data_IF_408912389056
#
_entry.id   IF_408912389056
#
_cell.length_a   1.000
_cell.length_b   1.000
_cell.length_c   1.000
_cell.angle_alpha   90.00
_cell.angle_beta   90.00
_cell.angle_gamma   90.00
#
_symmetry.space_group_name_H-M   'P 1'
#
loop_
_entity.id
_entity.type
_entity.pdbx_description
1 polymer ?
#
# COMPACT_ATOMS: atom_id res chain seq x y z
N UNK A 1 80.37 5.66 22.22
CA UNK A 1 79.41 6.30 20.61
C UNK A 1 78.80 5.39 21.01
N UNK A 2 77.22 5.44 21.08
CA UNK A 2 76.39 5.93 20.62
C UNK A 2 75.94 5.12 18.72
N UNK A 3 75.05 4.29 18.93
CA UNK A 3 74.32 3.99 18.20
C UNK A 3 74.30 4.06 16.42
N UNK A 4 73.21 3.08 15.68
CA UNK A 4 71.78 3.28 15.57
C UNK A 4 71.19 2.22 15.32
N UNK A 5 70.25 1.11 16.19
CA UNK A 5 69.43 -0.10 15.41
C UNK A 5 68.46 0.73 14.69
N UNK A 6 68.59 0.62 13.35
CA UNK A 6 67.28 1.05 12.69
C UNK A 6 66.24 -0.24 12.18
N UNK A 7 65.55 -0.31 13.52
CA UNK A 7 64.65 -1.49 13.20
C UNK A 7 63.42 -0.88 11.67
N UNK A 8 63.55 -0.98 10.48
CA UNK A 8 62.69 -0.38 9.35
C UNK A 8 61.72 -0.68 9.92
N UNK A 9 60.40 -0.55 10.58
CA UNK A 9 59.06 -0.83 10.88
C UNK A 9 58.43 -0.57 9.35
N UNK A 10 58.69 -1.44 8.76
CA UNK A 10 57.76 -1.89 7.84
C UNK A 10 56.54 -1.54 8.09
N UNK A 11 55.82 -0.46 7.49
CA UNK A 11 54.12 0.04 7.52
C UNK A 11 53.47 -1.31 6.94
N UNK A 12 52.42 -1.90 7.26
CA UNK A 12 51.95 -2.68 6.81
C UNK A 12 51.03 -1.47 5.65
N UNK A 13 51.07 -1.82 4.56
CA UNK A 13 50.30 -1.39 3.18
C UNK A 13 49.62 -2.04 3.41
N UNK A 14 48.20 -1.92 3.92
CA UNK A 14 46.87 -2.05 3.55
C UNK A 14 45.93 -1.69 2.39
N UNK A 15 46.02 -2.54 1.59
CA UNK A 15 45.16 -2.27 0.37
C UNK A 15 43.73 -2.78 0.42
N UNK A 16 42.56 -2.34 0.03
CA UNK A 16 41.37 -2.68 0.39
C UNK A 16 40.74 -2.87 -1.01
N UNK A 17 40.32 -4.49 -0.89
CA UNK A 17 39.49 -4.87 -2.11
C UNK A 17 38.12 -4.64 -1.74
N UNK A 18 37.74 -3.47 -3.26
CA UNK A 18 36.27 -3.69 -2.64
C UNK A 18 35.59 -4.44 -3.99
N UNK A 19 34.69 -5.68 -3.41
CA UNK A 19 34.11 -6.78 -4.64
C UNK A 19 32.67 -5.84 -4.98
N UNK A 20 32.63 -5.76 -6.00
CA UNK A 20 30.80 -5.13 -6.70
C UNK A 20 30.36 -6.09 -6.55
N UNK A 21 28.93 -5.89 -6.88
CA UNK A 21 28.02 -6.74 -7.18
C UNK A 21 27.67 -7.09 -8.51
N UNK A 22 26.88 -8.39 -8.71
CA UNK A 22 26.45 -9.00 -10.04
C UNK A 22 25.83 -8.03 -10.98
N UNK A 23 25.37 -8.64 -12.04
CA UNK A 23 24.04 -7.62 -12.56
C UNK A 23 22.67 -8.39 -11.54
N UNK A 24 21.67 -6.86 -11.60
CA UNK A 24 20.44 -7.28 -10.68
C UNK A 24 19.89 -8.75 -11.48
N UNK A 25 19.15 -9.38 -10.19
CA UNK A 25 18.83 -10.54 -10.71
C UNK A 25 17.24 -10.61 -9.91
N UNK A 26 16.24 -10.40 -10.48
CA UNK A 26 15.23 -10.24 -9.80
C UNK A 26 14.66 -11.37 -9.40
N UNK A 27 14.51 -12.16 -9.60
CA UNK A 27 14.29 -13.75 -8.14
C UNK A 27 14.51 -14.06 -7.06
N UNK A 28 15.50 -12.90 -6.84
CA UNK A 28 16.47 -12.76 -5.87
C UNK A 28 16.24 -11.07 -5.15
N UNK A 29 15.42 -10.19 -5.73
CA UNK A 29 15.25 -9.34 -5.51
C UNK A 29 13.53 -9.06 -5.12
N UNK A 30 13.18 -8.31 -4.60
CA UNK A 30 11.62 -7.94 -3.93
C UNK A 30 11.89 -6.87 -3.93
N UNK A 31 10.30 -6.22 -3.43
CA UNK A 31 9.80 -4.99 -3.33
C UNK A 31 8.51 -5.50 -2.14
N UNK A 32 8.45 -3.82 -1.82
CA UNK A 32 7.64 -4.07 -0.14
C UNK A 32 7.07 -2.65 0.21
N UNK A 33 5.82 -2.38 -0.12
CA UNK A 33 5.11 -1.05 0.52
C UNK A 33 4.77 -0.81 1.95
N UNK A 34 4.78 0.14 2.64
CA UNK A 34 4.08 0.84 3.51
C UNK A 34 3.84 2.52 3.55
N UNK A 35 2.83 2.52 4.69
CA UNK A 35 2.10 1.44 5.52
C UNK A 35 1.41 0.97 5.15
N UNK A 36 0.98 -0.75 5.41
CA UNK A 36 -0.21 -1.66 5.05
C UNK A 36 -1.48 -0.33 5.24
N UNK A 37 -2.42 -0.79 4.38
CA UNK A 37 -4.01 0.18 3.84
C UNK A 37 -3.74 1.55 3.93
N UNK A 38 -3.03 2.04 3.36
CA UNK A 38 -3.14 3.77 3.21
C UNK A 38 -4.35 3.84 2.87
N UNK A 39 -4.41 5.17 3.60
CA UNK A 39 -5.84 5.95 3.07
C UNK A 39 -5.82 6.94 1.90
N UNK A 40 -6.86 6.84 0.56
CA UNK A 40 -6.81 7.40 -0.37
C UNK A 40 -6.18 9.09 -0.16
N UNK A 41 -5.55 9.74 -0.96
CA UNK A 41 -5.10 11.15 -1.20
C UNK A 41 -3.87 11.19 -0.34
N UNK A 42 -3.57 9.51 0.31
CA UNK A 42 -2.33 9.92 1.10
C UNK A 42 -1.23 9.44 0.53
N UNK A 43 -0.20 9.22 0.99
CA UNK A 43 1.35 9.04 0.41
C UNK A 43 1.90 7.05 1.18
N UNK A 44 2.82 6.28 0.43
CA UNK A 44 2.83 5.24 0.65
C UNK A 44 4.21 4.94 -0.32
N UNK A 45 4.85 4.53 0.80
CA UNK A 45 6.61 4.15 0.63
C UNK A 45 6.54 2.96 0.15
N UNK A 46 7.29 3.10 -1.41
CA UNK A 46 7.76 1.72 -1.91
C UNK A 46 9.55 1.45 -1.71
N UNK A 47 9.83 0.13 -1.18
CA UNK A 47 11.11 -0.18 -0.57
C UNK A 47 11.60 -1.43 -1.25
N UNK A 48 11.97 -1.34 -2.21
CA UNK A 48 12.97 -2.57 -3.50
C UNK A 48 14.07 -2.68 -2.60
N UNK A 49 14.40 -3.94 -2.45
CA UNK A 49 15.40 -4.50 -2.05
C UNK A 49 15.91 -5.05 -3.97
N UNK A 50 17.12 -5.05 -3.89
CA UNK A 50 17.94 -5.11 -5.66
C UNK A 50 19.16 -6.19 -5.00
N UNK A 51 18.95 -7.32 -5.54
CA UNK A 51 19.84 -8.24 -5.52
C UNK A 51 20.60 -8.52 -6.81
N UNK A 52 21.66 -9.51 -6.43
CA UNK A 52 22.50 -10.35 -7.41
C UNK A 52 21.74 -11.71 -7.40
N UNK A 53 22.26 -12.30 -7.71
CA UNK A 53 21.85 -13.88 -8.12
C UNK A 53 23.26 -14.90 -7.25
N UNK A 54 23.95 -13.91 -6.41
CA UNK A 54 24.41 -14.61 -5.06
C UNK A 54 23.69 -13.70 -3.52
N UNK A 55 22.65 -13.13 -3.59
CA UNK A 55 22.27 -12.24 -2.56
C UNK A 55 22.84 -11.35 -1.89
N UNK A 56 24.03 -10.86 -3.03
CA UNK A 56 24.53 -9.63 -2.94
C UNK A 56 23.73 -8.15 -3.16
N UNK A 57 23.69 -7.39 -2.74
CA UNK A 57 23.23 -5.78 -2.30
C UNK A 57 23.86 -5.20 -3.73
N UNK A 58 22.59 -4.55 -4.69
CA UNK A 58 23.16 -3.97 -5.87
C UNK A 58 22.62 -2.61 -5.70
N UNK A 59 23.41 -1.71 -5.81
CA UNK A 59 23.66 -0.33 -6.29
C UNK A 59 23.84 0.52 -7.23
N UNK A 60 23.75 1.77 -7.20
CA UNK A 60 24.21 2.86 -8.46
C UNK A 60 23.12 2.19 -9.98
N UNK A 61 22.40 1.80 -10.05
CA UNK A 61 20.85 1.34 -10.94
C UNK A 61 20.64 2.34 -11.44
N UNK A 62 20.54 2.89 -12.95
CA UNK A 62 19.30 3.43 -13.13
C UNK A 62 17.98 2.30 -13.44
N UNK A 63 17.33 2.77 -12.14
CA UNK A 63 16.01 2.10 -12.61
C UNK A 63 14.38 2.99 -13.37
N UNK A 64 14.07 2.46 -14.30
CA UNK A 64 12.99 3.33 -14.60
C UNK A 64 12.00 3.36 -12.94
N UNK A 65 11.18 4.54 -13.68
CA UNK A 65 9.92 5.00 -12.36
C UNK A 65 8.87 4.17 -11.79
N UNK A 66 8.71 3.67 -10.57
CA UNK A 66 8.08 2.80 -10.49
C UNK A 66 6.78 2.64 -11.06
N UNK A 67 6.55 1.05 -11.42
CA UNK A 67 5.44 0.93 -12.27
C UNK A 67 4.05 0.63 -11.44
N UNK A 68 3.11 1.49 -11.48
CA UNK A 68 2.37 1.17 -10.41
C UNK A 68 0.55 0.46 -11.48
N UNK A 69 0.00 -0.47 -11.33
CA UNK A 69 -1.19 -1.21 -11.43
C UNK A 69 -2.04 -0.91 -10.40
N UNK A 70 -3.31 -1.84 -10.42
CA UNK A 70 -4.67 -1.77 -9.95
C UNK A 70 -5.25 -0.64 -10.47
N UNK A 71 -6.28 -0.54 -9.59
CA UNK A 71 -7.78 0.38 -9.19
C UNK A 71 -7.08 1.83 -8.79
N UNK A 72 -6.39 1.88 -7.66
CA UNK A 72 -5.64 3.04 -7.25
C UNK A 72 -4.19 3.57 -7.79
N UNK A 73 -4.21 3.29 -8.61
CA UNK A 73 -2.94 3.61 -10.12
C UNK A 73 -3.63 4.87 -10.32
N UNK A 74 -4.42 4.66 -10.89
CA UNK A 74 -5.77 5.99 -11.74
C UNK A 74 -5.03 6.92 -10.68
N UNK A 75 -4.73 8.13 -11.35
CA UNK A 75 -4.45 9.77 -10.60
C UNK A 75 -3.44 9.74 -9.49
N UNK A 76 -2.66 8.24 -9.16
CA UNK A 76 -1.45 8.06 -8.26
C UNK A 76 -0.23 8.99 -9.08
N UNK A 77 0.62 9.29 -8.35
CA UNK A 77 2.27 9.69 -8.86
C UNK A 77 3.27 9.33 -7.83
N UNK A 78 4.12 8.06 -8.54
CA UNK A 78 5.48 7.96 -7.93
C UNK A 78 6.52 8.96 -8.26
N UNK A 79 7.70 8.98 -7.14
CA UNK A 79 8.97 9.97 -7.36
C UNK A 79 9.64 9.01 -8.07
N UNK A 80 11.15 9.20 -8.38
CA UNK A 80 12.12 8.47 -8.70
C UNK A 80 12.86 7.72 -7.34
N UNK A 81 12.94 6.55 -7.77
CA UNK A 81 13.81 5.57 -6.62
C UNK A 81 15.19 6.40 -6.03
N UNK A 82 15.06 6.51 -5.12
CA UNK A 82 16.21 6.76 -4.21
C UNK A 82 17.06 5.63 -3.61
N UNK A 83 18.26 5.72 -4.26
CA UNK A 83 19.28 4.60 -3.92
C UNK A 83 19.81 4.71 -2.19
N UNK A 84 19.34 3.87 -1.32
CA UNK A 84 20.09 4.52 -0.35
C UNK A 84 21.63 3.39 -0.02
N UNK A 85 22.68 3.11 -1.04
CA UNK A 85 23.67 2.65 -0.67
C UNK A 85 23.96 1.59 0.14
N UNK A 86 22.72 0.40 0.41
CA UNK A 86 22.95 -0.83 0.91
C UNK A 86 22.26 -1.95 0.23
N UNK A 87 22.10 -1.22 -1.30
CA UNK A 87 20.76 -2.61 -2.46
C UNK A 87 19.36 -2.39 -1.85
N UNK A 88 18.95 -1.47 -1.03
CA UNK A 88 17.55 -0.70 -0.70
C UNK A 88 17.43 0.37 -1.66
N UNK A 89 16.17 0.48 -2.60
CA UNK A 89 15.70 1.75 -3.11
C UNK A 89 14.60 2.10 -2.26
N UNK A 90 14.54 3.54 -2.26
CA UNK A 90 12.83 4.19 -1.97
C UNK A 90 12.18 5.05 -2.59
N UNK A 91 10.98 4.68 -3.00
CA UNK A 91 10.00 5.67 -3.85
C UNK A 91 9.02 5.98 -3.15
N UNK A 92 8.46 7.68 -3.26
CA UNK A 92 7.04 8.03 -2.43
C UNK A 92 6.47 8.03 -3.38
N UNK A 93 4.75 7.60 -3.13
CA UNK A 93 3.90 7.08 -3.79
C UNK A 93 2.83 8.25 -3.51
N UNK A 94 2.52 9.04 -4.03
CA UNK A 94 1.05 9.73 -4.07
C UNK A 94 0.21 9.46 -4.14
N UNK A 95 -0.76 8.95 -3.49
CA UNK A 95 -1.98 8.26 -4.48
C UNK A 95 -3.12 9.42 -4.48
N UNK A 96 -4.06 8.68 -5.46
CA UNK A 96 -4.95 9.65 -5.56
C UNK A 96 -6.18 9.65 -4.67
N UNK A 97 -7.21 9.65 -5.84
CA UNK A 97 -9.06 9.72 -4.83
C UNK A 97 -9.59 8.26 -4.82
N UNK A 98 -8.98 7.42 -5.33
CA UNK A 98 -9.41 5.92 -5.59
C UNK A 98 -8.71 5.10 -4.88
N UNK A 99 -10.01 4.30 -3.99
CA UNK A 99 -9.89 3.21 -3.20
C UNK A 99 -9.59 2.19 -4.24
N UNK A 100 -9.21 1.37 -3.39
CA UNK A 100 -8.96 -0.39 -4.16
C UNK A 100 -7.56 -0.68 -3.76
N UNK A 101 -7.70 -1.66 -4.99
CA UNK A 101 -5.97 -2.31 -5.35
C UNK A 101 -4.98 -2.01 -6.00
N UNK A 102 -3.62 -1.38 -5.24
CA UNK A 102 -2.59 -1.35 -5.44
C UNK A 102 -1.45 -2.01 -5.90
N UNK A 103 -0.95 -2.21 -6.79
CA UNK A 103 0.39 -3.17 -6.93
C UNK A 103 1.48 -1.87 -7.70
N UNK A 104 2.73 -2.37 -7.11
CA UNK A 104 3.69 -1.65 -7.27
C UNK A 104 5.17 -2.71 -8.01
N UNK A 105 5.56 -2.39 -8.77
CA UNK A 105 6.53 -3.11 -9.89
C UNK A 105 7.56 -2.31 -9.72
N UNK A 106 9.27 -2.67 -9.62
CA UNK A 106 10.42 -1.73 -10.16
C UNK A 106 10.48 -2.34 -11.24
N UNK A 107 11.23 -1.79 -11.74
CA UNK A 107 11.52 -1.72 -13.50
C UNK A 107 12.54 -1.76 -13.58
N UNK A 108 13.49 -2.33 -14.69
CA UNK A 108 15.16 -1.99 -15.07
C UNK A 108 15.04 -1.93 -16.34
N UNK A 109 15.06 -1.19 -17.68
CA UNK A 109 15.58 -1.36 -18.96
C UNK A 109 13.92 -1.45 -19.27
N UNK A 110 12.91 -1.29 -18.83
CA UNK A 110 11.18 -1.94 -19.16
C UNK A 110 11.16 -3.45 -18.34
N UNK A 111 12.13 -4.20 -18.33
CA UNK A 111 11.70 -5.77 -17.36
C UNK A 111 11.58 -5.64 -16.09
N UNK A 112 10.86 -6.60 -15.31
CA UNK A 112 10.26 -6.45 -14.10
C UNK A 112 12.03 -6.35 -13.13
N UNK A 113 11.90 -5.93 -11.90
CA UNK A 113 13.21 -5.73 -11.38
C UNK A 113 13.07 -6.18 -9.65
N UNK A 114 12.31 -7.04 -9.92
CA UNK A 114 11.89 -7.92 -8.94
C UNK A 114 10.93 -9.35 -8.62
N UNK A 115 10.78 -10.34 -7.92
CA UNK A 115 10.58 -11.67 -8.06
C UNK A 115 8.77 -11.57 -8.39
N UNK A 116 8.18 -10.24 -7.66
CA UNK A 116 6.58 -10.26 -7.34
C UNK A 116 6.39 -8.71 -7.49
N UNK A 117 5.17 -8.70 -7.96
CA UNK A 117 4.96 -7.26 -7.56
C UNK A 117 4.27 -6.95 -5.62
N UNK A 118 4.83 -6.03 -5.40
CA UNK A 118 4.20 -5.27 -4.17
C UNK A 118 2.64 -4.90 -3.84
N UNK A 119 1.46 -5.38 -3.04
CA UNK A 119 0.23 -5.10 -3.87
C UNK A 119 0.16 -4.73 -1.67
N UNK A 120 -1.17 -3.41 -2.25
CA UNK A 120 -1.59 -3.27 -0.93
C UNK A 120 -3.43 -2.81 -1.61
N UNK A 121 -4.23 -2.62 -0.11
CA UNK A 121 -5.49 -1.64 -0.70
C UNK A 121 -5.68 -0.81 0.52
N UNK A 122 -5.70 0.57 -0.83
CA UNK A 122 -5.97 1.63 -0.65
C UNK A 122 -7.03 1.52 0.27
N UNK A 123 -7.31 2.53 1.17
CA UNK A 123 -8.77 2.06 1.95
C UNK A 123 -9.64 3.92 1.42
N UNK A 124 -10.91 3.27 1.43
CA UNK A 124 -11.54 4.69 1.21
C UNK A 124 -11.18 5.95 2.17
N UNK A 125 -11.20 7.04 2.41
CA UNK A 125 -11.16 7.94 3.83
C UNK A 125 -12.30 7.86 4.51
N UNK A 126 -12.51 8.63 5.74
CA UNK A 126 -13.99 9.13 6.45
C UNK A 126 -15.49 9.19 5.88
N UNK A 127 -15.94 8.56 6.51
CA UNK A 127 -17.37 8.52 5.97
C UNK A 127 -17.78 9.89 5.76
N UNK A 128 -18.45 10.13 4.30
CA UNK A 128 -19.36 11.52 4.24
C UNK A 128 -20.87 11.29 4.03
N UNK A 129 -21.40 11.84 4.75
CA UNK A 129 -22.92 11.84 5.91
C UNK A 129 -23.53 12.23 4.28
N UNK A 130 -23.30 13.41 3.27
CA UNK A 130 -23.42 13.74 2.22
C UNK A 130 -23.53 12.70 0.81
N UNK A 131 -22.31 11.67 1.19
CA UNK A 131 -22.31 10.60 -0.10
C UNK A 131 -22.67 9.19 0.68
N UNK A 132 -23.31 9.01 1.53
CA UNK A 132 -23.64 7.97 2.03
C UNK A 132 -25.26 8.04 2.10
N UNK A 133 -25.53 6.92 2.51
CA UNK A 133 -27.38 6.51 2.37
C UNK A 133 -27.90 5.48 2.88
N UNK A 134 -28.78 5.81 3.89
CA UNK A 134 -29.53 4.71 4.52
C UNK A 134 -30.85 4.46 4.24
N UNK A 135 -31.57 3.50 3.75
CA UNK A 135 -32.86 2.87 3.21
C UNK A 135 -33.58 1.65 3.86
N UNK A 136 -34.73 1.68 3.88
CA UNK A 136 -35.35 0.71 4.51
C UNK A 136 -36.44 0.07 3.19
N UNK A 137 -36.17 -1.39 3.60
CA UNK A 137 -36.72 -2.14 2.86
C UNK A 137 -38.36 -2.02 2.64
N UNK A 138 -39.11 -1.27 3.80
CA UNK A 138 -40.41 -0.97 3.83
C UNK A 138 -40.77 0.13 4.82
N UNK A 139 -41.15 1.08 4.53
CA UNK A 139 -41.30 2.57 5.00
C UNK A 139 -42.83 2.03 6.27
N UNK A 140 -43.69 1.00 5.93
CA UNK A 140 -44.91 0.86 6.68
C UNK A 140 -44.47 -0.70 7.17
N UNK A 141 -44.23 -1.09 8.55
CA UNK A 141 -44.12 -2.54 9.17
C UNK A 141 -45.41 -2.64 10.06
N UNK A 142 -46.11 -3.58 10.24
CA UNK A 142 -46.78 -3.69 11.16
C UNK A 142 -45.98 -3.66 12.68
N UNK A 143 -46.89 -4.13 13.44
CA UNK A 143 -46.50 -4.41 15.10
C UNK A 143 -46.13 -5.63 14.97
N UNK A 144 -45.11 -5.66 15.41
CA UNK A 144 -44.33 -7.28 15.96
C UNK A 144 -43.46 -7.77 14.31
N UNK A 145 -43.38 -7.41 13.53
CA UNK A 145 -43.09 -7.58 11.94
C UNK A 145 -41.49 -6.43 11.86
N UNK A 146 -40.79 -7.06 11.28
CA UNK A 146 -38.96 -6.80 10.84
C UNK A 146 -39.39 -6.14 9.48
N UNK A 147 -37.64 -5.29 9.00
CA UNK A 147 -37.63 -4.99 7.87
C UNK A 147 -36.28 -4.70 8.11
N UNK A 148 -35.56 -4.86 6.70
CA UNK A 148 -34.77 -4.63 6.94
C UNK A 148 -33.58 -3.22 6.36
N UNK A 149 -32.60 -2.72 7.05
CA UNK A 149 -32.03 -1.15 6.90
C UNK A 149 -30.97 -1.94 6.57
N UNK A 150 -30.61 -0.78 5.19
CA UNK A 150 -29.02 -0.89 4.30
C UNK A 150 -28.94 0.68 4.68
N UNK A 151 -27.46 0.27 4.87
CA UNK A 151 -26.71 1.52 4.72
C UNK A 151 -25.65 1.14 3.28
N UNK A 152 -25.47 2.81 2.64
CA UNK A 152 -24.56 2.72 1.94
C UNK A 152 -23.27 3.34 1.99
N UNK A 153 -22.18 2.95 2.68
CA UNK A 153 -21.50 3.94 3.23
C UNK A 153 -20.72 4.50 2.01
N UNK A 154 -20.38 5.42 2.02
CA UNK A 154 -19.11 6.03 0.80
C UNK A 154 -18.49 7.70 1.88
N UNK A 155 -17.09 7.46 1.21
CA UNK A 155 -16.34 8.64 1.58
C UNK A 155 -16.76 10.17 0.41
N UNK A 156 -16.17 11.22 1.37
CA UNK A 156 -16.52 12.27 0.21
C UNK A 156 -16.00 12.33 -1.02
N UNK A 157 -15.17 11.19 -1.41
CA UNK A 157 -14.70 10.78 -3.25
C UNK A 157 -15.49 9.95 -3.56
N UNK A 158 -16.62 9.61 -3.06
CA UNK A 158 -17.88 8.25 -3.38
C UNK A 158 -17.11 6.56 -3.41
N UNK A 159 -16.24 6.76 -2.64
CA UNK A 159 -15.59 5.51 -2.53
C UNK A 159 -16.36 4.50 -1.37
N UNK A 160 -16.84 3.27 -1.80
CA UNK A 160 -17.31 2.85 -0.98
C UNK A 160 -16.36 1.88 0.60
N UNK A 161 -17.14 2.23 2.02
CA UNK A 161 -16.17 2.29 2.90
C UNK A 161 -16.46 0.85 3.55
N UNK A 162 -15.59 -0.42 3.68
CA UNK A 162 -15.76 -1.67 3.87
C UNK A 162 -15.71 -1.60 5.85
N UNK A 163 -15.76 -2.74 6.42
CA UNK A 163 -15.41 -3.15 7.72
C UNK A 163 -15.56 -2.06 8.97
N UNK A 164 -16.60 -1.48 8.96
CA UNK A 164 -16.83 -0.42 9.57
C UNK A 164 -17.87 -0.99 10.98
N UNK A 165 -17.51 -0.79 12.19
CA UNK A 165 -18.51 -1.19 13.23
C UNK A 165 -19.14 -0.10 13.58
N UNK A 166 -20.62 -0.24 13.11
CA UNK A 166 -22.04 0.53 12.96
C UNK A 166 -22.80 0.02 14.20
N UNK A 167 -23.37 0.91 14.65
CA UNK A 167 -24.53 1.35 15.59
C UNK A 167 -25.74 1.83 15.02
N UNK A 168 -27.03 1.72 16.04
CA UNK A 168 -27.91 2.20 15.44
C UNK A 168 -28.55 2.83 16.62
N UNK A 169 -29.32 3.81 16.00
CA UNK A 169 -30.33 4.61 17.51
C UNK A 169 -31.75 5.01 16.99
N UNK A 170 -32.71 4.61 17.51
CA UNK A 170 -34.15 4.17 17.11
C UNK A 170 -34.66 5.64 17.81
N UNK A 171 -35.59 6.37 17.26
CA UNK A 171 -36.49 7.34 17.74
C UNK A 171 -37.94 7.45 17.40
N UNK A 172 -38.69 7.58 18.01
CA UNK A 172 -39.71 8.13 17.72
C UNK A 172 -40.96 7.23 18.58
N UNK A 173 -42.16 7.22 18.49
CA UNK A 173 -43.12 6.81 19.40
C UNK A 173 -43.11 5.10 19.24
N UNK A 174 -42.83 4.48 17.94
CA UNK A 174 -42.69 3.59 17.43
C UNK A 174 -41.52 2.87 17.93
N UNK A 175 -40.47 3.09 18.43
CA UNK A 175 -39.41 3.15 18.75
C UNK A 175 -38.86 2.35 20.02
N UNK A 176 -40.18 2.61 21.26
CA UNK A 176 -40.39 1.82 22.33
C UNK A 176 -40.74 0.38 22.16
N UNK A 177 -39.57 -0.52 22.67
CA UNK A 177 -39.47 -1.84 22.05
C UNK A 177 -39.21 -2.72 21.38
N UNK A 178 -38.93 -1.90 19.94
CA UNK A 178 -38.18 -1.96 18.90
C UNK A 178 -36.55 -2.37 19.33
N UNK A 179 -36.20 -2.80 18.25
CA UNK A 179 -34.75 -3.11 18.29
C UNK A 179 -33.98 -3.68 17.03
N UNK A 180 -32.58 -2.98 17.08
CA UNK A 180 -31.85 -3.40 15.84
C UNK A 180 -31.02 -4.41 16.14
N UNK A 181 -31.08 -5.39 14.98
CA UNK A 181 -30.44 -6.97 14.67
C UNK A 181 -28.46 -6.51 14.30
N UNK A 182 -28.03 -7.11 14.70
CA UNK A 182 -26.48 -6.52 14.00
C UNK A 182 -26.45 -6.20 12.40
N UNK A 183 -25.84 -5.40 12.40
CA UNK A 183 -25.38 -5.22 10.63
C UNK A 183 -24.39 -6.43 10.17
N UNK A 184 -24.51 -6.60 8.56
CA UNK A 184 -24.03 -7.57 8.12
C UNK A 184 -23.56 -7.05 6.67
N UNK A 185 -22.42 -7.02 6.88
CA UNK A 185 -21.78 -6.11 5.24
C UNK A 185 -22.04 -7.50 4.49
N UNK A 186 -22.26 -6.46 3.73
CA UNK A 186 -22.60 -7.69 2.23
C UNK A 186 -21.31 -6.92 0.76
N UNK A 187 -20.65 -7.77 0.40
CA UNK A 187 -19.57 -7.16 -0.50
C UNK A 187 -20.57 -6.97 -1.86
N UNK A 188 -20.74 -5.33 -2.41
CA UNK A 188 -21.36 -5.37 -3.49
C UNK A 188 -20.27 -5.76 -4.64
N UNK A 189 -20.40 -7.09 -5.41
CA UNK A 189 -20.28 -7.30 -6.47
C UNK A 189 -20.82 -5.77 -7.36
N UNK A 190 -20.07 -5.53 -8.38
CA UNK A 190 -20.71 -5.10 -9.50
C UNK A 190 -21.51 -5.62 -10.35
N UNK A 191 -22.97 -5.11 -10.38
CA UNK A 191 -24.27 -5.71 -11.57
C UNK A 191 -23.42 -5.68 -13.07
N UNK A 192 -22.90 -6.54 -13.52
CA UNK A 192 -22.62 -6.15 -15.06
C UNK A 192 -23.94 -5.99 -15.52
N UNK A 193 -24.00 -4.65 -16.48
CA UNK A 193 -25.17 -4.35 -17.17
C UNK A 193 -24.78 -5.28 -18.48
N UNK A 194 -25.82 -6.14 -18.35
CA UNK A 194 -25.86 -7.11 -20.18
C UNK A 194 -26.62 -6.00 -20.77
#
# INVERSE_FOLDING_TARGET
MRAFSEQYQLGTLQQTLKFVAGPLDAAHSSITLNPDKPVVGGTVTAIWTAKDANDNPVTGLNPDAPSLSGATAVGSTASGWTDNGDGTWTAQISLGTTAGELEVMPKLNGQDAAANAAKVTVVADALSSGQSTVSVAADRVKAGESTTVTLIAKDAHGNAISGLSLSASLTGAASEGATVSGWTEKVMVPMSLR
#
